data_IF_195344935578
#
_entry.id   IF_195344935578
#
_cell.length_a   1.000
_cell.length_b   1.000
_cell.length_c   1.000
_cell.angle_alpha   90.00
_cell.angle_beta   90.00
_cell.angle_gamma   90.00
#
_symmetry.space_group_name_H-M   'P 1'
#
loop_
_entity.id
_entity.type
_entity.pdbx_description
1 polymer ?
#
# COMPACT_ATOMS: atom_id res chain seq x y z
N UNK A 1 40.33 0.07 -34.10
CA UNK A 1 40.11 1.36 -33.36
C UNK A 1 41.43 1.46 -32.41
N UNK A 2 41.84 2.63 -32.75
CA UNK A 2 43.11 3.24 -32.52
C UNK A 2 43.05 3.97 -30.85
N UNK A 3 43.87 3.94 -30.24
CA UNK A 3 44.32 4.13 -28.76
C UNK A 3 44.11 5.56 -28.42
N UNK A 4 43.77 6.82 -29.49
CA UNK A 4 43.88 7.89 -29.53
C UNK A 4 42.60 8.01 -29.49
N UNK A 5 41.61 7.44 -30.42
CA UNK A 5 39.70 8.00 -30.44
C UNK A 5 39.80 6.85 -29.00
N UNK A 6 40.14 6.54 -28.05
CA UNK A 6 39.39 5.96 -27.11
C UNK A 6 39.55 6.76 -26.10
N UNK A 7 40.81 7.20 -25.90
CA UNK A 7 41.20 8.83 -24.77
C UNK A 7 40.14 10.09 -25.29
N UNK A 8 39.66 9.82 -26.63
CA UNK A 8 38.99 10.93 -26.81
C UNK A 8 37.33 10.97 -26.46
N UNK A 9 36.86 9.74 -26.72
CA UNK A 9 35.35 9.10 -25.57
C UNK A 9 35.55 9.20 -24.16
N UNK A 10 36.63 8.88 -23.36
CA UNK A 10 36.81 9.03 -22.08
C UNK A 10 36.50 10.72 -21.39
N UNK A 11 36.74 11.86 -22.19
CA UNK A 11 36.36 13.33 -21.69
C UNK A 11 35.41 13.87 -22.24
N UNK A 12 34.50 13.08 -22.47
CA UNK A 12 32.71 13.59 -22.58
C UNK A 12 32.19 12.70 -21.96
N UNK A 13 32.40 12.29 -20.17
CA UNK A 13 31.80 11.43 -19.96
C UNK A 13 31.81 11.91 -17.98
N UNK A 14 30.74 12.69 -17.81
CA UNK A 14 31.11 12.97 -16.59
C UNK A 14 29.06 14.06 -16.78
N UNK A 15 28.29 13.26 -16.38
CA UNK A 15 27.13 13.74 -16.50
C UNK A 15 25.64 12.79 -16.85
N UNK A 16 26.56 11.20 -17.62
CA UNK A 16 25.33 10.57 -17.08
C UNK A 16 25.15 10.06 -15.78
N UNK A 17 23.66 11.05 -15.22
CA UNK A 17 23.39 10.20 -14.32
C UNK A 17 22.80 9.06 -15.04
N UNK A 18 23.29 7.84 -14.82
CA UNK A 18 22.70 6.29 -14.62
C UNK A 18 21.09 6.36 -14.15
N UNK A 19 20.62 7.67 -15.00
CA UNK A 19 18.84 7.65 -14.35
C UNK A 19 18.03 6.20 -15.19
N UNK A 20 17.92 5.26 -14.35
CA UNK A 20 16.73 4.40 -14.59
C UNK A 20 17.07 4.07 -16.13
N UNK A 21 17.66 2.75 -16.34
CA UNK A 21 17.30 1.81 -17.36
C UNK A 21 16.13 1.43 -17.15
N UNK A 22 15.16 1.92 -17.36
CA UNK A 22 13.40 1.42 -17.35
C UNK A 22 13.43 0.83 -19.00
N UNK A 23 13.31 -0.81 -19.64
CA UNK A 23 12.73 -1.43 -20.03
C UNK A 23 11.66 -1.37 -20.06
N UNK A 24 10.68 -0.86 -19.73
CA UNK A 24 9.09 -1.03 -19.85
C UNK A 24 8.58 -1.37 -21.25
N UNK A 25 8.45 -2.70 -21.88
CA UNK A 25 7.74 -2.55 -23.07
C UNK A 25 6.11 -1.99 -22.87
N UNK A 26 5.71 -1.53 -21.31
CA UNK A 26 4.48 -1.08 -21.74
C UNK A 26 4.41 0.48 -20.96
N UNK A 27 3.71 1.20 -21.49
CA UNK A 27 3.77 2.45 -20.97
C UNK A 27 3.30 2.23 -19.30
N UNK A 28 3.67 3.37 -18.43
CA UNK A 28 3.40 3.62 -17.09
C UNK A 28 1.98 4.21 -16.76
N UNK A 29 1.16 3.30 -15.82
CA UNK A 29 -0.59 4.05 -16.12
C UNK A 29 -0.34 4.96 -15.09
N UNK A 30 -1.20 5.48 -15.49
CA UNK A 30 -1.93 7.23 -14.14
C UNK A 30 -2.80 6.49 -13.48
N UNK A 31 -2.58 5.45 -12.95
CA UNK A 31 -3.51 4.58 -11.82
C UNK A 31 -2.94 5.19 -9.84
N UNK A 32 -3.99 4.36 -9.09
CA UNK A 32 -3.59 4.52 -7.60
C UNK A 32 -3.75 3.06 -6.89
N UNK A 33 -3.77 3.08 -6.13
CA UNK A 33 -3.91 2.20 -5.01
C UNK A 33 -4.06 2.70 -3.33
N UNK A 34 -5.04 1.96 -3.10
CA UNK A 34 -5.78 2.15 -2.00
C UNK A 34 -5.12 1.08 -1.23
N UNK A 35 -4.22 1.01 0.00
CA UNK A 35 -3.54 -0.19 0.56
C UNK A 35 -4.27 0.00 1.89
N UNK A 36 -5.19 -1.13 2.11
CA UNK A 36 -6.38 -1.04 4.19
C UNK A 36 -4.88 -2.11 4.47
N UNK A 37 -4.53 -1.89 5.72
CA UNK A 37 -3.62 -2.80 6.35
C UNK A 37 -4.41 -3.02 7.97
N UNK A 38 -4.91 -3.72 8.10
CA UNK A 38 -5.54 -4.46 9.36
C UNK A 38 -4.22 -5.45 10.17
N UNK A 39 -3.72 -4.03 10.53
CA UNK A 39 -2.27 -3.94 11.69
C UNK A 39 -2.81 -5.08 12.72
N UNK A 40 -1.91 -6.40 12.94
CA UNK A 40 -2.05 -7.60 13.77
C UNK A 40 -2.66 -8.37 13.38
N UNK A 41 -2.75 -8.86 12.31
CA UNK A 41 -3.27 -10.49 11.69
C UNK A 41 -4.73 -10.53 11.66
N UNK A 42 -5.59 -9.85 10.51
CA UNK A 42 -7.19 -10.57 10.80
C UNK A 42 -7.67 -11.96 10.24
N UNK A 43 -8.15 -12.56 11.15
CA UNK A 43 -8.81 -13.70 11.05
C UNK A 43 -9.23 -13.55 9.82
N UNK A 44 -9.23 -14.22 9.32
CA UNK A 44 -9.65 -15.16 7.72
C UNK A 44 -11.17 -15.38 7.60
N UNK A 45 -11.39 -16.39 8.96
CA UNK A 45 -13.10 -16.55 9.30
C UNK A 45 -13.48 -15.54 9.74
N UNK A 46 -13.61 -14.37 10.16
CA UNK A 46 -14.27 -13.46 11.21
C UNK A 46 -14.08 -12.41 9.99
N UNK A 47 -13.36 -12.49 8.58
CA UNK A 47 -13.28 -11.24 7.53
C UNK A 47 -13.82 -11.63 6.04
N UNK A 48 -12.60 -11.82 5.20
CA UNK A 48 -13.05 -12.08 3.84
C UNK A 48 -12.84 -13.94 3.60
N UNK A 49 -12.88 -14.63 4.32
CA UNK A 49 -12.71 -16.09 4.12
C UNK A 49 -13.30 -16.48 4.66
N UNK A 50 -14.60 -16.87 5.36
CA UNK A 50 -15.71 -17.36 6.54
C UNK A 50 -15.83 -18.72 5.33
N UNK A 51 -15.75 -20.12 6.32
CA UNK A 51 -15.92 -21.22 5.71
C UNK A 51 -17.52 -21.59 5.44
N UNK A 52 -17.68 -21.94 4.68
CA UNK A 52 -19.39 -22.07 3.88
C UNK A 52 -19.85 -23.46 3.94
N UNK A 53 -18.60 -24.54 4.29
CA UNK A 53 -18.99 -25.83 4.27
C UNK A 53 -18.84 -26.25 5.83
N UNK A 54 -19.39 -27.33 6.40
CA UNK A 54 -19.61 -28.03 7.63
C UNK A 54 -18.22 -28.07 7.92
N UNK A 55 -17.52 -26.96 9.06
CA UNK A 55 -16.26 -27.40 9.76
C UNK A 55 -16.38 -27.69 11.12
N UNK A 56 -15.67 -27.88 11.69
CA UNK A 56 -15.72 -28.42 13.10
C UNK A 56 -15.90 -26.41 14.28
N UNK A 57 -17.14 -26.77 15.03
CA UNK A 57 -17.05 -25.04 15.69
C UNK A 57 -15.56 -24.57 15.80
N UNK A 58 -14.49 -24.93 16.53
CA UNK A 58 -13.15 -24.25 16.12
C UNK A 58 -12.54 -23.37 14.74
N UNK A 59 -13.32 -23.91 14.03
CA UNK A 59 -13.42 -23.67 12.57
C UNK A 59 -14.38 -22.01 12.08
N UNK A 60 -15.78 -22.39 13.26
CA UNK A 60 -16.80 -21.82 12.59
C UNK A 60 -15.94 -19.92 12.95
N UNK A 61 -16.59 -18.96 12.79
CA UNK A 61 -16.91 -17.78 12.26
C UNK A 61 -17.46 -17.34 14.16
N UNK A 62 -17.20 -16.34 14.92
CA UNK A 62 -18.13 -16.66 16.13
C UNK A 62 -19.21 -15.66 16.11
N UNK A 63 -19.52 -14.47 15.19
CA UNK A 63 -20.63 -14.11 14.89
C UNK A 63 -21.51 -14.79 13.49
N UNK A 64 -21.25 -16.08 13.04
CA UNK A 64 -21.59 -16.38 12.13
C UNK A 64 -21.17 -15.85 10.50
N UNK A 65 -21.68 -16.15 9.24
CA UNK A 65 -20.91 -15.94 8.10
C UNK A 65 -22.53 -15.16 7.15
N UNK A 66 -21.90 -14.54 6.57
CA UNK A 66 -22.88 -13.56 5.06
C UNK A 66 -21.93 -14.37 3.84
N UNK A 67 -23.03 -14.83 3.05
CA UNK A 67 -22.60 -15.20 1.41
C UNK A 67 -23.15 -14.07 0.25
N UNK A 68 -22.63 -14.23 -0.92
CA UNK A 68 -22.82 -13.39 -1.95
C UNK A 68 -22.80 -14.84 -2.96
N UNK A 69 -24.09 -14.67 -3.85
CA UNK A 69 -24.11 -15.85 -5.33
C UNK A 69 -23.01 -16.20 -5.81
N UNK A 70 -22.15 -15.29 -5.98
CA UNK A 70 -20.56 -15.67 -6.89
C UNK A 70 -19.42 -16.28 -5.79
N UNK A 71 -20.09 -16.83 -4.34
CA UNK A 71 -18.91 -18.13 -3.66
C UNK A 71 -18.32 -17.10 -2.68
N UNK A 72 -18.71 -15.75 -2.94
CA UNK A 72 -17.98 -15.08 -1.45
C UNK A 72 -18.06 -15.32 -0.05
N UNK A 73 -17.73 -15.55 1.02
CA UNK A 73 -18.28 -15.61 2.46
C UNK A 73 -17.26 -14.90 2.94
N UNK A 74 -17.85 -14.18 3.78
CA UNK A 74 -17.39 -13.12 4.96
C UNK A 74 -17.88 -13.47 5.97
N UNK A 75 -17.25 -13.18 7.49
CA UNK A 75 -17.87 -13.15 8.59
C UNK A 75 -18.99 -12.25 8.91
N UNK A 76 -19.75 -12.65 9.68
CA UNK A 76 -20.98 -12.41 9.73
C UNK A 76 -21.60 -10.84 10.14
N UNK A 77 -20.73 -9.82 10.82
CA UNK A 77 -20.47 -8.69 10.68
C UNK A 77 -20.18 -7.97 9.54
N UNK A 78 -19.77 -8.76 8.59
CA UNK A 78 -19.49 -7.25 7.02
C UNK A 78 -20.83 -7.58 5.73
N UNK A 79 -21.86 -7.58 6.85
CA UNK A 79 -23.28 -7.21 6.13
C UNK A 79 -23.42 -6.01 4.69
N UNK A 80 -22.85 -5.17 5.22
CA UNK A 80 -22.78 -3.90 4.01
C UNK A 80 -22.07 -4.13 2.51
N UNK A 81 -20.74 -4.64 3.31
CA UNK A 81 -19.58 -4.99 2.04
C UNK A 81 -20.32 -6.09 1.34
N UNK A 82 -20.46 -6.92 1.63
CA UNK A 82 -21.10 -8.34 0.92
C UNK A 82 -21.84 -8.13 0.23
N UNK A 83 -22.79 -6.82 -0.14
CA UNK A 83 -23.51 -7.00 -1.13
C UNK A 83 -22.67 -6.09 -2.05
N UNK A 84 -21.81 -5.68 -2.26
CA UNK A 84 -20.81 -5.16 -3.33
C UNK A 84 -20.10 -6.27 -3.86
N UNK A 85 -20.47 -7.49 -3.80
CA UNK A 85 -19.80 -8.99 -4.04
C UNK A 85 -19.62 -9.46 -5.14
N UNK A 86 -20.33 -8.59 -6.45
CA UNK A 86 -19.85 -8.41 -7.89
C UNK A 86 -18.53 -7.79 -7.95
N UNK A 87 -18.08 -6.86 -6.70
CA UNK A 87 -16.97 -5.74 -7.41
C UNK A 87 -15.73 -6.01 -6.49
N UNK A 88 -15.70 -7.51 -6.02
CA UNK A 88 -14.68 -7.95 -4.49
C UNK A 88 -13.98 -9.36 -5.51
N UNK A 89 -13.00 -9.46 -4.86
CA UNK A 89 -12.42 -10.66 -5.01
C UNK A 89 -12.15 -10.95 -3.68
N UNK A 90 -11.82 -12.34 -3.52
CA UNK A 90 -11.29 -12.49 -2.02
C UNK A 90 -10.34 -13.67 -2.56
N UNK A 91 -8.93 -13.62 -2.50
CA UNK A 91 -8.02 -14.65 -2.46
C UNK A 91 -7.68 -15.84 -1.35
N UNK A 92 -8.62 -16.71 -1.52
CA UNK A 92 -8.94 -17.70 -0.24
C UNK A 92 -7.67 -18.68 -0.45
N UNK A 93 -6.46 -18.33 -1.26
CA UNK A 93 -5.22 -19.70 -1.06
C UNK A 93 -4.03 -18.86 -0.99
N UNK A 94 -4.35 -17.28 -0.24
CA UNK A 94 -2.92 -16.00 -0.31
C UNK A 94 -2.24 -16.01 0.73
N UNK A 95 -0.92 -17.12 0.86
CA UNK A 95 -0.57 -17.40 2.01
C UNK A 95 1.41 -17.09 1.89
N UNK A 96 2.20 -17.34 3.54
CA UNK A 96 3.05 -17.32 3.37
C UNK A 96 4.07 -17.85 4.52
N UNK A 97 5.46 -18.15 4.89
CA UNK A 97 5.54 -18.94 6.12
C UNK A 97 5.56 -18.38 7.34
N UNK A 98 5.71 -16.52 7.53
CA UNK A 98 6.04 -15.85 8.81
C UNK A 98 4.79 -16.19 9.32
N UNK A 99 5.42 -16.16 10.80
CA UNK A 99 4.16 -15.87 12.11
C UNK A 99 4.73 -15.03 13.14
N UNK A 100 5.61 -13.82 12.78
CA UNK A 100 5.73 -13.01 13.33
C UNK A 100 5.40 -11.68 12.69
N UNK A 101 4.57 -10.72 13.44
CA UNK A 101 4.33 -9.38 13.15
C UNK A 101 5.67 -8.75 12.49
N UNK A 102 6.31 -8.77 12.66
CA UNK A 102 7.29 -7.79 12.79
C UNK A 102 7.48 -8.11 11.02
N UNK A 103 8.47 -9.25 10.71
CA UNK A 103 9.02 -10.12 9.56
C UNK A 103 7.62 -10.29 8.46
N UNK A 104 6.70 -10.63 9.08
CA UNK A 104 5.37 -10.95 8.08
C UNK A 104 4.91 -9.71 7.86
N UNK A 105 4.63 -8.36 8.48
CA UNK A 105 4.63 -7.32 7.65
C UNK A 105 5.30 -6.61 6.95
N UNK A 106 6.88 -6.85 7.32
CA UNK A 106 7.61 -6.15 6.24
C UNK A 106 7.69 -7.16 4.73
N UNK A 107 7.75 -8.58 5.07
CA UNK A 107 7.38 -9.24 3.69
C UNK A 107 6.08 -8.83 3.06
N UNK A 108 4.96 -8.64 3.68
CA UNK A 108 3.84 -8.02 3.31
C UNK A 108 4.12 -6.74 2.10
N UNK A 109 4.66 -5.75 3.48
CA UNK A 109 4.72 -4.81 2.42
C UNK A 109 5.94 -4.55 1.74
N UNK A 110 6.60 -5.45 1.00
CA UNK A 110 7.79 -5.25 0.43
C UNK A 110 7.82 -6.53 -0.60
N UNK A 111 6.79 -7.52 -0.74
CA UNK A 111 6.71 -8.57 -1.56
C UNK A 111 8.30 -10.17 -1.24
N UNK A 112 9.11 -9.03 -0.37
CA UNK A 112 10.41 -10.01 -0.17
C UNK A 112 10.82 -10.00 0.81
N UNK A 113 10.76 -11.61 1.06
CA UNK A 113 11.42 -12.13 3.00
C UNK A 113 13.02 -11.81 2.97
N UNK A 114 12.98 -11.15 3.82
CA UNK A 114 14.52 -10.91 4.71
C UNK A 114 14.43 -12.00 5.71
N UNK A 115 16.17 -12.86 5.14
CA UNK A 115 16.37 -13.47 5.78
C UNK A 115 16.91 -13.31 6.85
N UNK A 116 17.55 -12.57 7.20
CA UNK A 116 18.19 -11.60 8.42
C UNK A 116 17.02 -11.42 9.26
N UNK A 117 17.00 -12.23 10.30
CA UNK A 117 15.95 -12.05 11.30
C UNK A 117 16.67 -11.02 12.55
N UNK A 118 17.55 -10.39 11.63
CA UNK A 118 18.78 -9.72 12.99
C UNK A 118 17.54 -8.02 13.08
N UNK A 119 16.63 -7.91 14.17
CA UNK A 119 15.29 -7.13 14.22
C UNK A 119 16.59 -5.47 14.41
N UNK A 120 17.72 -5.42 14.64
CA UNK A 120 18.69 -4.17 14.80
C UNK A 120 18.93 -3.79 13.28
N UNK A 121 19.19 -4.40 12.13
CA UNK A 121 19.33 -4.41 11.17
C UNK A 121 18.06 -3.45 10.33
N UNK A 122 17.88 -2.54 9.95
CA UNK A 122 16.86 -1.70 9.17
C UNK A 122 16.38 -2.65 7.49
N UNK A 123 15.32 -2.25 6.93
CA UNK A 123 14.51 -3.40 5.98
C UNK A 123 16.03 -3.30 4.74
N UNK A 124 15.94 -4.40 3.95
CA UNK A 124 16.45 -4.49 3.20
C UNK A 124 16.09 -4.21 1.67
N UNK A 125 14.59 -4.13 1.48
CA UNK A 125 13.92 -4.10 0.27
C UNK A 125 12.76 -2.80 0.69
N UNK A 126 12.60 -1.57 -0.46
CA UNK A 126 11.95 -0.81 -0.06
C UNK A 126 10.05 -1.79 -0.39
N UNK A 127 9.59 -0.79 0.30
CA UNK A 127 8.24 -0.73 0.51
C UNK A 127 7.35 -0.19 -0.86
N UNK A 128 6.11 -1.17 -1.25
CA UNK A 128 5.73 -0.73 -2.45
C UNK A 128 5.19 0.37 -2.62
N UNK A 129 4.53 1.15 -1.81
CA UNK A 129 4.51 2.75 -2.35
C UNK A 129 5.53 3.80 -2.59
N UNK A 130 6.91 3.29 -1.62
CA UNK A 130 8.10 3.68 -1.72
C UNK A 130 9.08 3.64 -3.00
N UNK A 131 8.36 2.39 -3.24
CA UNK A 131 8.85 1.84 -5.28
C UNK A 131 8.25 3.16 -5.95
N UNK A 132 7.04 2.74 -6.35
CA UNK A 132 5.52 3.51 -6.71
C UNK A 132 6.45 5.22 -6.93
N UNK A 133 6.42 5.41 -5.91
CA UNK A 133 6.92 7.01 -5.56
C UNK A 133 8.24 7.34 -6.12
N UNK A 134 9.53 6.35 -6.39
CA UNK A 134 10.46 6.59 -6.86
C UNK A 134 10.38 6.51 -8.65
N UNK A 135 9.10 5.66 -9.33
CA UNK A 135 9.08 5.70 -10.38
C UNK A 135 8.19 6.46 -10.81
N UNK A 136 7.13 7.54 -9.91
CA UNK A 136 6.30 8.58 -10.21
C UNK A 136 7.07 9.48 -10.22
N UNK A 137 7.93 9.97 -9.12
CA UNK A 137 8.27 11.13 -8.62
C UNK A 137 7.91 11.30 -7.17
N UNK A 138 8.66 12.22 -6.58
CA UNK A 138 7.77 12.13 -5.28
C UNK A 138 6.48 12.86 -5.22
N UNK A 139 6.71 13.74 -5.95
CA UNK A 139 4.96 14.55 -5.94
C UNK A 139 4.51 14.26 -7.07
N UNK A 140 3.16 14.33 -7.35
CA UNK A 140 2.76 15.12 -8.48
C UNK A 140 2.78 16.61 -9.78
N UNK A 141 3.48 15.76 -10.36
CA UNK A 141 3.98 17.10 -11.56
C UNK A 141 3.07 18.23 -11.58
N UNK A 142 1.79 18.09 -11.54
CA UNK A 142 0.16 18.66 -11.65
C UNK A 142 -0.18 19.96 -10.98
N UNK A 143 -0.06 18.94 -9.59
CA UNK A 143 -0.93 20.27 -8.41
C UNK A 143 0.26 19.21 -7.01
N UNK A 144 1.17 18.75 -7.18
CA UNK A 144 1.99 18.60 -5.66
C UNK A 144 1.85 17.92 -5.29
N UNK A 145 0.54 17.19 -5.52
CA UNK A 145 0.06 16.55 -3.63
C UNK A 145 1.11 15.37 -4.33
N UNK A 146 1.42 14.39 -2.68
CA UNK A 146 2.59 13.85 -2.67
C UNK A 146 2.17 12.22 -3.47
N UNK A 147 2.83 11.89 -4.27
CA UNK A 147 3.05 10.70 -4.76
C UNK A 147 2.44 9.48 -3.70
N UNK A 148 2.98 9.07 -2.82
CA UNK A 148 2.79 8.38 -1.55
C UNK A 148 2.33 8.95 -0.28
N UNK A 149 1.10 8.93 0.25
CA UNK A 149 0.88 8.85 1.32
C UNK A 149 0.72 8.14 2.37
N UNK A 150 0.85 8.32 4.09
CA UNK A 150 0.42 6.97 4.50
C UNK A 150 -0.39 7.56 5.59
N UNK A 151 -1.60 6.69 6.50
CA UNK A 151 -1.94 7.14 7.45
C UNK A 151 -2.36 5.87 8.93
N UNK A 152 -1.00 6.20 9.42
CA UNK A 152 -0.78 5.54 10.62
C UNK A 152 0.76 4.95 10.30
N UNK A 153 0.96 4.00 10.97
CA UNK A 153 2.51 3.63 10.66
C UNK A 153 2.34 1.96 10.49
N UNK A 154 3.00 1.37 9.26
CA UNK A 154 3.55 -0.12 9.29
C UNK A 154 4.74 -0.21 9.12
N UNK A 155 5.24 -1.04 9.02
CA UNK A 155 6.41 -1.73 9.23
C UNK A 155 6.90 -1.49 7.79
N UNK A 156 7.87 -1.70 6.86
CA UNK A 156 8.50 -2.21 5.80
C UNK A 156 8.00 -0.99 4.97
N UNK A 157 7.02 0.09 5.26
CA UNK A 157 7.03 1.05 4.34
C UNK A 157 8.27 2.11 3.80
N UNK A 158 9.43 1.90 4.32
CA UNK A 158 10.53 3.10 4.19
C UNK A 158 11.35 2.61 2.82
N UNK A 159 11.72 3.64 2.44
CA UNK A 159 12.41 3.48 0.78
C UNK A 159 13.76 2.88 0.78
N UNK A 160 13.89 2.90 1.76
CA UNK A 160 15.70 1.91 2.02
C UNK A 160 16.75 2.38 1.42
N UNK A 161 17.24 2.15 0.31
CA UNK A 161 18.68 2.19 -1.31
C UNK A 161 17.70 3.08 -1.91
N UNK A 162 16.40 3.24 -2.11
CA UNK A 162 16.00 4.40 -3.12
C UNK A 162 15.70 5.81 -2.56
N UNK A 163 16.14 5.95 -1.08
CA UNK A 163 16.52 7.47 -0.48
C UNK A 163 15.04 8.11 -0.19
N UNK A 164 15.81 8.80 0.75
CA UNK A 164 14.94 9.57 1.98
C UNK A 164 13.65 10.41 1.07
N UNK A 165 14.06 10.98 -0.39
CA UNK A 165 12.51 11.35 -0.65
C UNK A 165 11.64 10.71 -1.35
N UNK A 166 11.68 9.73 -1.31
CA UNK A 166 10.74 8.49 -1.32
C UNK A 166 9.92 7.81 -0.45
N UNK A 167 10.08 8.74 1.08
CA UNK A 167 9.31 8.29 2.22
C UNK A 167 7.74 8.99 1.99
N UNK A 168 7.08 7.87 2.43
CA UNK A 168 5.46 8.23 2.69
C UNK A 168 5.33 9.70 3.53
N UNK A 169 4.74 10.51 2.51
CA UNK A 169 3.88 11.66 3.24
C UNK A 169 3.09 11.62 4.59
N UNK A 170 3.20 11.91 5.58
CA UNK A 170 2.56 12.11 6.86
C UNK A 170 1.50 12.74 7.29
N UNK A 171 0.35 13.00 7.24
CA UNK A 171 -1.06 14.09 7.14
C UNK A 171 -1.10 14.15 8.73
N UNK A 172 -0.41 13.23 9.49
CA UNK A 172 -1.37 12.88 10.96
C UNK A 172 -0.12 14.50 11.41
N UNK A 173 0.51 14.43 11.43
CA UNK A 173 1.23 16.05 12.13
C UNK A 173 0.92 16.95 10.61
N UNK A 174 0.30 17.60 11.51
CA UNK A 174 -0.64 19.00 11.45
C UNK A 174 0.90 20.16 10.76
N UNK A 175 1.98 19.73 11.12
CA UNK A 175 3.21 20.64 11.04
C UNK A 175 3.17 20.79 9.63
N UNK A 176 2.89 19.28 8.65
CA UNK A 176 3.91 19.46 7.88
C UNK A 176 2.74 19.43 6.72
N UNK A 177 1.33 20.22 7.11
CA UNK A 177 0.50 20.98 6.42
C UNK A 177 0.38 22.25 6.49
N UNK A 178 0.92 22.98 7.46
CA UNK A 178 0.97 24.22 7.59
C UNK A 178 2.45 25.05 7.48
N UNK A 179 2.80 26.48 7.07
CA UNK A 179 3.97 26.74 6.79
C UNK A 179 4.56 27.59 8.38
N UNK A 180 5.41 27.28 8.78
CA UNK A 180 5.83 27.51 10.09
C UNK A 180 6.61 29.27 9.97
N UNK A 181 6.28 29.89 8.71
CA UNK A 181 6.32 31.57 8.33
C UNK A 181 5.33 31.79 7.15
N UNK A 182 5.89 32.66 7.14
CA UNK A 182 4.71 34.14 6.36
C UNK A 182 4.96 33.43 4.67
N UNK A 183 3.57 33.14 3.98
CA UNK A 183 4.10 32.33 2.23
C UNK A 183 5.06 33.48 2.05
N UNK A 184 5.37 34.83 1.86
CA UNK A 184 6.12 35.76 1.11
C UNK A 184 7.51 35.25 1.54
N UNK A 185 7.69 35.12 2.87
CA UNK A 185 9.09 34.56 2.90
C UNK A 185 9.41 33.20 3.22
N UNK A 186 8.45 32.43 3.05
CA UNK A 186 8.59 31.05 2.05
C UNK A 186 9.37 30.75 1.23
N UNK A 187 8.73 31.59 0.23
CA UNK A 187 8.49 31.67 -1.73
C UNK A 187 10.20 32.36 -1.42
N UNK A 188 10.42 33.35 -0.84
CA UNK A 188 11.53 34.15 -1.13
C UNK A 188 13.10 33.48 -0.38
N UNK A 189 12.76 32.34 0.70
CA UNK A 189 13.61 30.90 0.94
C UNK A 189 13.80 30.16 -0.17
N UNK A 190 12.52 29.84 -1.05
CA UNK A 190 12.63 29.09 -2.13
C UNK A 190 13.59 29.44 -3.46
N UNK A 191 13.26 30.42 -3.62
CA UNK A 191 13.85 30.94 -4.45
C UNK A 191 15.57 31.64 -4.28
N UNK A 192 15.54 31.99 -3.16
CA UNK A 192 16.66 31.76 -2.46
C UNK A 192 17.92 30.42 -2.74
N UNK A 193 17.10 29.38 -2.08
CA UNK A 193 17.70 27.89 -2.05
C UNK A 193 18.32 27.45 -3.69
N UNK A 194 16.92 27.55 -4.22
CA UNK A 194 17.18 27.28 -5.63
C UNK A 194 18.13 28.18 -6.50
N UNK A 195 18.76 29.29 -6.00
CA UNK A 195 19.83 30.12 -7.01
C UNK A 195 21.02 29.57 -5.80
N UNK A 196 21.29 28.77 -5.10
CA UNK A 196 22.31 28.33 -4.54
C UNK A 196 22.51 27.13 -4.62
N UNK A 197 21.05 25.86 -5.06
CA UNK A 197 21.41 24.80 -5.35
C UNK A 197 21.81 24.99 -6.88
N UNK A 198 21.61 25.74 -7.69
CA UNK A 198 22.17 25.68 -8.74
C UNK A 198 23.68 26.35 -9.16
N UNK A 199 24.02 26.75 -8.24
CA UNK A 199 25.54 26.70 -7.95
C UNK A 199 26.36 25.55 -7.48
N UNK A 200 25.76 24.86 -6.18
CA UNK A 200 25.79 23.28 -5.49
C UNK A 200 26.27 21.93 -6.77
N UNK A 201 25.10 22.29 -8.11
CA UNK A 201 25.07 21.10 -8.78
C UNK A 201 26.19 20.12 -8.98
N UNK A 202 27.73 20.59 -7.82
CA UNK A 202 28.72 19.92 -8.11
C UNK A 202 28.69 18.68 -7.34
N UNK A 203 27.76 19.07 -6.02
CA UNK A 203 28.76 18.44 -5.16
C UNK A 203 28.14 17.29 -4.56
N UNK A 204 27.00 16.58 -4.53
CA UNK A 204 27.16 15.15 -4.13
C UNK A 204 25.05 14.96 -4.50
N UNK A 205 24.87 13.58 -4.32
CA UNK A 205 23.64 13.02 -4.75
C UNK A 205 22.95 12.80 -3.21
N UNK A 206 23.77 13.16 -1.77
CA UNK A 206 22.50 13.87 -0.92
C UNK A 206 22.12 15.44 -1.14
N UNK A 207 22.63 15.90 -1.56
CA UNK A 207 21.91 17.25 -1.92
C UNK A 207 21.03 17.57 -2.57
N UNK A 208 20.70 16.55 -3.84
CA UNK A 208 20.07 15.81 -4.78
C UNK A 208 18.16 15.69 -3.76
N UNK A 209 18.30 14.64 -2.60
CA UNK A 209 17.33 14.18 -1.53
C UNK A 209 16.90 15.18 -0.80
N UNK A 210 17.98 16.35 -0.26
CA UNK A 210 17.21 17.14 0.35
C UNK A 210 16.31 18.44 -0.55
N UNK A 211 17.16 18.73 -1.62
CA UNK A 211 15.71 19.34 -2.18
C UNK A 211 14.81 19.16 -2.82
N UNK A 212 14.19 17.67 -3.29
CA UNK A 212 13.59 16.95 -3.49
C UNK A 212 12.51 17.08 -2.31
N UNK A 213 13.13 16.82 -1.25
CA UNK A 213 12.21 16.68 -0.01
C UNK A 213 11.62 18.49 0.43
N UNK A 214 12.42 19.76 0.11
CA UNK A 214 12.17 21.02 0.57
C UNK A 214 11.10 21.06 -0.73
N UNK A 215 11.03 20.52 -2.03
CA UNK A 215 10.35 21.51 -2.81
C UNK A 215 8.67 20.22 -2.75
N UNK A 216 9.13 18.75 -2.07
CA UNK A 216 7.98 17.99 -1.72
C UNK A 216 7.12 18.82 -0.70
N UNK A 217 7.90 19.63 0.15
CA UNK A 217 7.11 20.13 1.22
C UNK A 217 6.56 21.07 0.99
N UNK A 218 6.85 22.09 0.06
CA UNK A 218 6.34 23.27 -0.53
C UNK A 218 5.22 23.32 -1.26
N UNK A 219 5.41 22.20 -1.93
CA UNK A 219 4.53 22.03 -3.38
C UNK A 219 3.27 21.49 -2.21
N UNK A 220 3.10 21.01 -1.35
CA UNK A 220 1.87 20.65 -0.03
C UNK A 220 1.74 21.79 0.70
N UNK A 221 2.51 22.63 0.80
CA UNK A 221 1.96 23.43 2.13
C UNK A 221 1.37 24.63 1.17
N UNK A 222 1.84 25.23 0.20
CA UNK A 222 1.83 26.17 -0.59
C UNK A 222 0.85 26.17 -1.84
N UNK A 223 0.83 25.07 -2.35
CA UNK A 223 0.08 24.72 -3.45
C UNK A 223 -1.61 23.82 -3.38
N UNK A 224 -1.91 23.72 -4.24
CA UNK A 224 -3.39 23.14 -4.59
C UNK A 224 -3.50 21.82 -3.89
N UNK A 225 -2.33 20.82 -3.35
CA UNK A 225 -1.95 19.92 -2.64
C UNK A 225 -2.88 19.88 -1.51
N UNK A 226 -3.00 20.79 -0.52
CA UNK A 226 -3.66 21.24 0.83
C UNK A 226 -5.05 20.42 0.83
N UNK A 227 -6.01 20.80 -0.85
CA UNK A 227 -7.07 20.83 -1.10
C UNK A 227 -7.43 19.47 -0.92
N UNK A 228 -6.41 18.43 -1.28
CA UNK A 228 -6.78 17.10 -0.96
C UNK A 228 -6.98 16.59 0.10
N UNK A 229 -6.26 16.86 1.35
CA UNK A 229 -6.12 16.99 2.70
C UNK A 229 -7.23 17.31 3.22
N UNK A 230 -8.48 18.17 2.65
CA UNK A 230 -9.26 18.62 3.40
C UNK A 230 -10.49 18.31 3.70
N UNK A 231 -11.08 17.53 4.44
CA UNK A 231 -12.10 16.56 4.52
C UNK A 231 -13.64 17.72 4.77
N UNK A 232 -13.08 18.97 5.05
CA UNK A 232 -14.32 19.85 5.25
C UNK A 232 -14.97 20.51 3.66
N UNK A 233 -14.30 19.57 2.54
CA UNK A 233 -15.15 20.08 0.98
C UNK A 233 -16.20 19.15 0.83
N UNK A 234 -15.87 17.66 1.70
CA UNK A 234 -16.32 16.23 1.35
C UNK A 234 -18.00 17.31 1.88
N UNK A 235 -19.34 16.87 1.09
CA UNK A 235 -20.33 16.92 1.89
C UNK A 235 -20.72 16.18 2.99
N UNK A 236 -21.88 16.54 3.73
CA UNK A 236 -21.93 15.30 5.15
C UNK A 236 -22.77 13.97 4.88
N UNK A 237 -23.49 13.91 3.29
CA UNK A 237 -23.69 12.27 3.12
C UNK A 237 -22.86 11.86 2.37
N UNK A 238 -21.87 12.05 2.20
CA UNK A 238 -20.48 11.62 2.07
C UNK A 238 -19.96 10.75 3.37
N UNK A 239 -19.57 12.09 4.42
CA UNK A 239 -19.17 11.73 5.90
C UNK A 239 -20.24 10.59 6.48
N UNK A 240 -20.98 10.63 6.44
CA UNK A 240 -22.09 9.97 6.85
C UNK A 240 -21.76 8.54 6.49
N UNK A 241 -21.77 8.59 4.87
CA UNK A 241 -21.72 7.10 4.05
C UNK A 241 -20.73 6.24 4.86
N UNK A 242 -19.11 7.00 4.70
CA UNK A 242 -18.23 6.20 5.15
C UNK A 242 -18.40 6.22 7.11
N UNK A 243 -19.25 7.05 7.44
CA UNK A 243 -19.32 6.47 9.06
C UNK A 243 -18.12 7.46 9.67
N UNK A 244 -18.69 8.10 10.73
CA UNK A 244 -18.00 8.68 11.82
C UNK A 244 -16.62 8.33 12.79
N UNK A 245 -16.22 7.07 12.26
CA UNK A 245 -15.33 6.26 13.23
C UNK A 245 -13.86 6.74 12.49
N UNK A 246 -12.56 6.43 12.70
CA UNK A 246 -11.42 6.69 12.51
C UNK A 246 -10.80 6.29 11.06
N UNK A 247 -11.63 4.71 10.80
CA UNK A 247 -10.98 4.00 9.46
C UNK A 247 -12.01 4.69 8.57
N UNK A 248 -13.62 5.40 8.75
CA UNK A 248 -14.06 5.78 7.79
C UNK A 248 -13.48 7.37 7.30
N UNK A 249 -13.52 8.31 8.40
CA UNK A 249 -12.47 9.18 7.98
C UNK A 249 -10.87 8.88 6.72
N UNK A 250 -10.58 7.98 7.71
CA UNK A 250 -9.16 7.61 7.02
C UNK A 250 -9.46 7.40 5.85
N UNK A 251 -10.59 6.44 5.19
CA UNK A 251 -11.00 5.42 4.00
C UNK A 251 -11.66 6.95 3.26
N UNK A 252 -12.20 7.74 3.69
CA UNK A 252 -12.86 9.08 2.64
C UNK A 252 -11.33 9.62 2.30
N UNK A 253 -10.52 10.25 3.31
CA UNK A 253 -9.41 10.92 2.83
C UNK A 253 -8.33 9.83 1.99
N UNK A 254 -8.30 8.93 2.33
CA UNK A 254 -7.27 7.79 0.71
C UNK A 254 -8.52 8.20 -0.31
N UNK A 255 -9.52 7.86 -0.46
CA UNK A 255 -10.34 8.02 -1.75
C UNK A 255 -10.43 10.02 -2.61
N UNK A 256 -9.89 10.79 -1.39
CA UNK A 256 -9.71 12.14 -1.93
C UNK A 256 -7.93 12.16 -2.37
N UNK A 257 -7.48 11.66 -1.80
CA UNK A 257 -5.75 11.61 -2.00
C UNK A 257 -5.68 11.61 -3.40
N UNK A 258 -6.47 9.84 -3.81
CA UNK A 258 -6.21 9.24 -5.52
C UNK A 258 -7.23 9.85 -6.22
N UNK A 259 -7.99 10.32 -6.07
CA UNK A 259 -8.91 11.58 -6.67
C UNK A 259 -8.20 12.66 -7.05
N UNK A 260 -6.65 13.27 -6.63
CA UNK A 260 -6.09 14.34 -6.54
C UNK A 260 -4.72 13.66 -6.97
N UNK A 261 -4.73 12.58 -7.26
CA UNK A 261 -3.64 12.50 -7.91
C UNK A 261 -2.42 11.47 -7.42
N UNK A 262 -2.68 10.80 -5.58
CA UNK A 262 -1.74 10.61 -4.86
C UNK A 262 -1.76 8.51 -5.62
N UNK A 263 -0.47 8.30 -6.01
CA UNK A 263 -0.15 7.17 -6.57
C UNK A 263 -0.27 5.61 -5.65
N UNK A 264 -0.08 6.20 -4.21
CA UNK A 264 -0.32 5.33 -2.86
C UNK A 264 -0.51 5.37 -1.97
N UNK A 265 -1.85 5.00 -1.43
CA UNK A 265 -2.07 5.49 -0.38
C UNK A 265 -2.07 3.98 0.74
N UNK A 266 -1.56 4.21 1.94
CA UNK A 266 -1.67 3.31 3.08
C UNK A 266 -2.52 3.82 4.11
N UNK A 267 -3.37 2.72 4.54
CA UNK A 267 -4.45 3.37 5.63
C UNK A 267 -4.52 2.60 6.81
N UNK A 268 -3.99 2.45 7.85
CA UNK A 268 -3.43 1.57 9.01
C UNK A 268 -4.84 1.49 9.84
N UNK A 269 -5.49 0.52 9.85
CA UNK A 269 -6.42 0.12 10.93
C UNK A 269 -6.21 -0.98 11.45
N UNK A 270 -5.15 -0.75 13.12
CA UNK A 270 -4.70 -1.67 13.73
C UNK A 270 -5.52 -2.52 14.94
N UNK A 271 -5.20 -3.48 15.84
CA UNK A 271 -5.74 -3.75 16.91
C UNK A 271 -6.07 -5.08 16.13
N UNK A 272 -5.69 -5.85 15.32
CA UNK A 272 -6.12 -7.05 14.60
C UNK A 272 -5.59 -8.51 15.81
N UNK A 273 -4.49 -8.23 16.55
CA UNK A 273 -3.76 -9.24 17.16
C UNK A 273 -4.95 -10.05 18.57
N UNK A 274 -5.62 -10.91 18.16
CA UNK A 274 -6.63 -11.04 19.00
C UNK A 274 -6.66 -12.08 19.25
N UNK A 275 -5.72 -12.76 20.45
CA UNK A 275 -5.49 -13.98 21.24
C UNK A 275 -6.62 -14.18 22.19
N UNK A 276 -7.50 -13.32 22.61
CA UNK A 276 -8.24 -13.96 23.41
C UNK A 276 -9.89 -13.01 22.79
N UNK A 277 -11.12 -13.71 23.94
CA UNK A 277 -12.29 -12.40 23.39
C UNK A 277 -13.09 -12.15 22.30
N UNK A 278 -12.87 -12.61 21.03
CA UNK A 278 -12.59 -12.70 19.38
C UNK A 278 -13.97 -11.83 19.31
N UNK A 279 -14.70 -12.39 19.71
CA UNK A 279 -16.94 -12.39 19.55
C UNK A 279 -16.43 -10.66 19.87
N UNK A 280 -15.93 -10.10 21.20
CA UNK A 280 -16.11 -8.87 21.95
C UNK A 280 -14.78 -7.99 20.95
N UNK A 281 -13.91 -8.15 20.72
CA UNK A 281 -12.88 -7.38 19.67
C UNK A 281 -13.72 -7.32 18.56
N UNK A 282 -14.14 -7.84 18.12
CA UNK A 282 -15.16 -8.14 16.49
C UNK A 282 -16.06 -7.13 16.08
N UNK A 283 -16.68 -7.19 17.51
CA UNK A 283 -17.92 -6.11 17.26
C UNK A 283 -17.56 -4.98 17.15
N UNK A 284 -16.68 -4.82 17.51
CA UNK A 284 -15.81 -3.01 17.76
C UNK A 284 -14.85 -2.58 16.06
N UNK A 285 -14.54 -3.68 16.20
CA UNK A 285 -13.78 -3.43 15.09
C UNK A 285 -14.57 -3.86 13.61
N UNK A 286 -15.27 -4.31 13.12
CA UNK A 286 -16.06 -5.31 12.02
C UNK A 286 -17.02 -4.22 11.18
N UNK A 287 -17.74 -3.33 12.27
CA UNK A 287 -19.08 -2.68 11.81
C UNK A 287 -18.18 -1.52 11.31
N UNK A 288 -17.79 -0.73 12.32
CA UNK A 288 -17.23 0.33 11.05
C UNK A 288 -15.93 0.30 10.01
N UNK A 289 -15.38 -1.03 9.62
CA UNK A 289 -14.60 -1.47 8.86
C UNK A 289 -15.63 -1.85 7.40
N UNK A 290 -16.81 -2.38 7.86
CA UNK A 290 -17.51 -2.90 6.37
C UNK A 290 -18.31 -1.29 6.07
N UNK A 291 -18.47 -0.26 6.86
CA UNK A 291 -19.52 0.49 6.41
C UNK A 291 -18.44 1.41 5.65
N UNK A 292 -17.41 1.47 6.36
CA UNK A 292 -16.38 2.34 5.19
C UNK A 292 -15.74 1.92 3.94
N UNK A 293 -15.52 0.28 3.85
CA UNK A 293 -14.99 -0.33 2.85
C UNK A 293 -16.03 -0.22 1.61
N UNK A 294 -17.65 -0.72 2.54
CA UNK A 294 -18.75 -0.61 1.35
C UNK A 294 -18.77 0.90 0.44
N UNK A 295 -18.80 1.81 1.51
CA UNK A 295 -18.68 3.19 0.81
C UNK A 295 -17.53 3.98 0.06
N UNK A 296 -16.40 3.02 0.32
CA UNK A 296 -15.02 3.21 -0.30
C UNK A 296 -15.81 2.78 -2.10
N UNK A 297 -15.95 1.47 -1.45
CA UNK A 297 -16.39 0.62 -2.97
C UNK A 297 -17.55 1.59 -4.25
N UNK A 298 -18.89 2.06 -3.05
CA UNK A 298 -19.90 2.40 -4.02
C UNK A 298 -18.98 4.08 -4.16
N UNK A 299 -18.09 4.41 -3.74
CA UNK A 299 -17.69 6.19 -3.97
C UNK A 299 -16.49 6.24 -5.21
N UNK A 300 -15.74 4.82 -5.48
CA UNK A 300 -14.98 4.53 -6.51
C UNK A 300 -15.95 4.89 -7.58
N UNK A 301 -16.71 4.19 -7.96
CA UNK A 301 -18.03 3.82 -8.91
C UNK A 301 -18.61 4.57 -9.14
N UNK A 302 -19.16 5.58 -7.90
CA UNK A 302 -19.73 7.09 -8.25
C UNK A 302 -19.23 7.94 -9.10
N UNK A 303 -17.86 7.85 -8.89
CA UNK A 303 -16.94 9.01 -9.71
C UNK A 303 -16.32 8.46 -10.45
N UNK A 304 -16.67 6.67 -11.16
CA UNK A 304 -15.83 6.74 -12.15
C UNK A 304 -14.42 6.31 -12.01
N UNK A 305 -14.13 5.80 -10.95
CA UNK A 305 -12.14 5.59 -10.19
C UNK A 305 -12.35 4.53 -10.30
N UNK A 306 -13.09 3.21 -10.65
CA UNK A 306 -13.09 1.70 -9.93
C UNK A 306 -12.13 1.46 -11.13
N UNK A 307 -11.46 1.74 -12.24
CA UNK A 307 -10.44 1.21 -13.35
C UNK A 307 -9.32 1.60 -12.96
N UNK A 308 -8.92 2.93 -12.46
CA UNK A 308 -7.99 3.41 -11.56
C UNK A 308 -7.24 3.34 -10.80
N UNK A 309 -8.66 3.41 -9.86
CA UNK A 309 -7.92 2.78 -8.15
C UNK A 309 -8.18 1.38 -7.71
N UNK A 310 -7.15 0.97 -7.57
CA UNK A 310 -6.77 -0.73 -6.79
C UNK A 310 -6.98 -0.38 -5.47
N UNK A 311 -7.76 -1.48 -4.84
CA UNK A 311 -8.11 -1.51 -3.10
C UNK A 311 -7.65 -2.76 -3.15
N UNK A 312 -6.64 -2.78 -2.06
CA UNK A 312 -5.98 -3.87 -1.37
C UNK A 312 -6.41 -4.18 -0.34
N UNK A 313 -6.95 -4.81 0.58
CA UNK A 313 -7.55 -5.11 1.96
C UNK A 313 -6.34 -6.25 2.73
N UNK A 314 -6.07 -5.98 3.50
CA UNK A 314 -5.08 -7.47 4.12
C UNK A 314 -4.44 -7.22 5.25
N UNK A 315 -3.47 -7.88 5.77
CA UNK A 315 -2.94 -8.15 7.28
C UNK A 315 -1.29 -9.10 7.08
N UNK A 316 -0.59 -9.18 8.05
CA UNK A 316 0.66 -9.63 7.96
C UNK A 316 0.06 -11.12 8.22
N UNK A 317 -0.90 -11.32 9.01
CA UNK A 317 -1.20 -13.49 8.38
C UNK A 317 -2.64 -13.34 9.13
N UNK A 318 -2.87 -14.36 8.50
CA UNK A 318 -4.44 -15.09 9.31
C UNK A 318 -4.51 -15.82 10.19
N UNK A 319 -5.20 -16.25 10.77
CA UNK A 319 -5.44 -16.79 12.70
C UNK A 319 -5.85 -18.50 12.19
N UNK A 320 -5.80 -19.24 13.34
CA UNK A 320 -5.73 -20.46 14.18
C UNK A 320 -7.55 -20.75 13.93
N UNK A 321 -7.80 -21.53 14.36
CA UNK A 321 -8.28 -22.27 15.10
C UNK A 321 -8.93 -21.55 16.75
N UNK A 322 -9.55 -21.49 16.86
CA UNK A 322 -10.55 -21.19 18.24
C UNK A 322 -9.56 -21.52 19.54
N UNK A 323 -8.71 -20.59 20.02
CA UNK A 323 -8.02 -21.23 21.50
C UNK A 323 -8.76 -21.44 22.58
N UNK A 324 -8.29 -22.00 23.82
CA UNK A 324 -9.19 -21.83 25.43
C UNK A 324 -9.20 -20.69 25.43
N UNK A 325 -8.89 -19.57 24.93
CA UNK A 325 -9.03 -17.93 25.72
C UNK A 325 -10.14 -17.54 24.58
N UNK A 326 -10.83 -18.09 24.00
CA UNK A 326 -11.85 -17.69 22.81
C UNK A 326 -11.21 -16.90 22.16
N UNK A 327 -9.70 -16.71 21.36
CA UNK A 327 -9.08 -16.06 20.34
C UNK A 327 -8.66 -16.91 19.66
N UNK A 328 -7.60 -16.50 18.62
CA UNK A 328 -6.99 -17.12 17.97
C UNK A 328 -5.47 -16.82 17.37
N UNK A 329 -4.47 -17.51 17.90
CA UNK A 329 -3.28 -17.41 17.12
C UNK A 329 -2.97 -17.71 15.70
N UNK A 330 -1.48 -17.12 15.50
CA UNK A 330 -0.91 -16.76 14.69
C UNK A 330 -0.80 -17.87 13.34
N UNK A 331 -1.27 -17.57 12.34
CA UNK A 331 -1.39 -18.65 10.98
C UNK A 331 -0.92 -18.68 9.84
N UNK A 332 0.15 -18.20 8.86
CA UNK A 332 0.53 -17.08 8.26
C UNK A 332 0.07 -18.53 6.88
N UNK A 333 0.00 -19.30 6.63
CA UNK A 333 -0.47 -20.58 5.85
C UNK A 333 -1.82 -20.36 5.06
N UNK A 334 -2.61 -19.45 5.60
CA UNK A 334 -3.81 -18.45 4.87
C UNK A 334 -3.63 -17.20 5.47
N UNK A 335 -3.39 -16.17 4.84
CA UNK A 335 -4.00 -14.65 5.11
C UNK A 335 -4.97 -13.89 4.44
N UNK A 336 -5.76 -13.31 5.39
CA UNK A 336 -6.57 -12.54 4.01
C UNK A 336 -6.60 -11.59 3.34
N UNK A 337 -7.09 -11.62 2.19
CA UNK A 337 -6.88 -10.61 0.88
C UNK A 337 -8.01 -10.38 -0.03
N UNK A 338 -8.49 -8.94 0.27
CA UNK A 338 -9.39 -8.97 -0.57
C UNK A 338 -9.11 -7.63 -1.38
N UNK A 339 -9.66 -7.79 -2.98
CA UNK A 339 -9.31 -6.86 -3.84
C UNK A 339 -10.51 -6.81 -4.58
N UNK A 340 -9.93 -5.03 -5.00
CA UNK A 340 -11.46 -4.50 -5.69
C UNK A 340 -11.04 -3.29 -6.63
N UNK A 341 -11.38 -3.27 -7.71
CA UNK A 341 -11.50 -2.20 -9.01
C UNK A 341 -9.64 -2.52 -9.49
N UNK A 342 -9.27 -0.92 -10.18
CA UNK A 342 -7.74 -1.27 -10.65
C UNK A 342 -8.22 -2.00 -12.27
N UNK A 343 -9.30 -1.98 -13.07
CA UNK A 343 -9.62 -2.25 -14.54
C UNK A 343 -9.44 -4.41 -14.51
N UNK A 344 -9.78 -4.68 -12.93
CA UNK A 344 -9.35 -5.75 -13.49
C UNK A 344 -11.18 -6.86 -13.26
N UNK A 345 -10.88 -8.30 -13.72
CA UNK A 345 -12.53 -8.93 -13.57
C UNK A 345 -13.07 -9.17 -11.69
N UNK A 346 -13.66 -8.45 -11.28
CA UNK A 346 -14.29 -8.97 -9.90
C UNK A 346 -15.39 -10.02 -9.51
N UNK A 347 -15.97 -10.26 -8.72
CA UNK A 347 -17.16 -10.97 -8.37
C UNK A 347 -16.51 -12.28 -8.19
N UNK A 348 -15.71 -12.69 -7.97
CA UNK A 348 -15.00 -14.24 -7.64
C UNK A 348 -14.43 -13.98 -6.39
N UNK A 349 -14.40 -16.03 -6.13
CA UNK A 349 -13.07 -15.92 -5.05
C UNK A 349 -12.10 -16.69 -6.28
N UNK A 350 -10.71 -16.49 -5.48
CA UNK A 350 -9.67 -16.99 -6.08
C UNK A 350 -8.71 -18.50 -5.29
N UNK A 351 -8.70 -19.84 -5.92
CA UNK A 351 -8.15 -20.06 -4.81
C UNK A 351 -8.74 -21.09 -3.73
N UNK A 352 -8.25 -22.01 -2.92
CA UNK A 352 -9.12 -22.46 -2.47
C UNK A 352 -8.09 -23.09 -0.85
N UNK A 353 -8.97 -23.38 0.55
CA UNK A 353 -8.22 -23.36 1.23
C UNK A 353 -8.79 -25.30 1.82
N UNK A 354 -8.32 -26.27 2.24
CA UNK A 354 -8.17 -27.67 2.57
C UNK A 354 -8.82 -27.10 4.01
N UNK A 355 -9.73 -28.54 4.86
CA UNK A 355 -10.64 -28.45 6.37
C UNK A 355 -9.79 -28.18 7.36
N UNK A 356 -7.99 -27.66 7.01
CA UNK A 356 -7.45 -27.59 7.75
C UNK A 356 -6.44 -26.24 7.63
N UNK A 357 -7.42 -25.23 6.54
CA UNK A 357 -6.89 -23.96 6.16
C UNK A 357 -5.42 -24.04 6.13
N UNK A 358 -5.39 -24.79 5.10
CA UNK A 358 -3.42 -24.64 3.84
C UNK A 358 -4.28 -24.28 2.52
N UNK A 359 -3.50 -24.03 1.96
CA UNK A 359 -4.08 -23.76 0.28
C UNK A 359 -3.86 -25.42 -0.15
N UNK A 360 -5.30 -25.54 -0.99
CA UNK A 360 -5.03 -26.41 -1.56
C UNK A 360 -5.37 -26.34 -3.41
N UNK A 361 -5.03 -25.40 -3.68
CA UNK A 361 -4.77 -24.87 -5.31
C UNK A 361 -4.62 -23.63 -5.47
N UNK A 362 -4.04 -22.90 -6.43
CA UNK A 362 -3.13 -21.82 -6.54
C UNK A 362 -2.63 -20.90 -5.61
N UNK A 363 -1.46 -21.55 -4.89
CA UNK A 363 -1.30 -20.48 -4.47
C UNK A 363 -0.64 -19.14 -4.29
N UNK A 364 -0.72 -18.39 -3.52
CA UNK A 364 -0.25 -17.22 -3.80
C UNK A 364 0.29 -16.81 -2.80
N UNK A 365 1.12 -15.75 -2.51
CA UNK A 365 1.99 -15.45 -1.51
C UNK A 365 2.55 -13.98 -1.88
N UNK A 366 2.95 -12.60 -1.28
CA UNK A 366 3.31 -11.42 -0.82
C UNK A 366 4.24 -11.05 -2.39
N UNK A 367 4.99 -11.75 -2.85
CA UNK A 367 5.40 -11.88 -3.91
C UNK A 367 4.40 -11.50 -5.66
N UNK A 368 3.86 -12.20 -5.64
CA UNK A 368 2.44 -11.65 -6.47
C UNK A 368 1.76 -10.83 -5.95
N UNK A 369 1.45 -10.60 -5.13
CA UNK A 369 0.53 -9.40 -4.78
C UNK A 369 1.28 -8.52 -5.14
N UNK A 370 2.94 -8.23 -5.10
CA UNK A 370 3.73 -7.30 -5.69
C UNK A 370 3.47 -6.96 -6.76
N UNK A 371 3.56 -8.01 -7.39
CA UNK A 371 3.68 -8.03 -9.04
C UNK A 371 2.45 -7.33 -9.48
N UNK A 372 1.27 -8.02 -8.67
CA UNK A 372 -0.43 -7.33 -9.23
C UNK A 372 -0.12 -5.88 -9.00
N UNK A 373 0.50 -5.65 -8.14
CA UNK A 373 -0.04 -4.01 -8.00
C UNK A 373 1.12 -2.95 -9.14
N UNK A 374 2.22 -3.78 -9.38
CA UNK A 374 2.94 -3.40 -10.41
C UNK A 374 2.82 -3.82 -11.82
N UNK A 375 1.98 -4.49 -11.89
CA UNK A 375 1.00 -4.64 -13.36
C UNK A 375 0.26 -3.76 -13.17
N UNK A 376 -0.54 -3.44 -12.33
CA UNK A 376 -1.69 -2.45 -12.02
C UNK A 376 -1.08 -1.11 -12.84
N UNK A 377 0.09 -0.98 -12.25
CA UNK A 377 0.64 0.69 -12.91
C UNK A 377 1.55 0.39 -13.67
N UNK A 378 1.51 -0.58 -15.10
CA UNK A 378 2.32 -0.71 -16.05
C UNK A 378 3.91 -0.35 -15.64
N UNK A 379 4.76 -1.41 -14.33
CA UNK A 379 5.46 -1.33 -13.70
C UNK A 379 5.98 -2.59 -14.09
N UNK A 380 7.76 -2.76 -14.74
CA UNK A 380 8.00 -3.96 -15.41
C UNK A 380 8.61 -4.39 -13.91
N UNK A 381 8.18 -5.71 -13.60
CA UNK A 381 9.16 -6.21 -12.23
C UNK A 381 10.48 -6.38 -12.54
N UNK A 382 11.07 -6.51 -13.69
CA UNK A 382 12.70 -6.21 -13.71
C UNK A 382 13.48 -5.10 -13.79
N UNK A 383 12.84 -3.84 -13.25
CA UNK A 383 13.65 -3.03 -13.03
C UNK A 383 14.74 -2.86 -11.92
N UNK A 384 15.59 -2.73 -12.07
CA UNK A 384 16.72 -2.19 -11.66
C UNK A 384 16.56 -0.76 -10.92
N UNK A 385 17.17 -0.98 -9.78
CA UNK A 385 17.77 0.70 -9.03
C UNK A 385 19.28 0.39 -8.89
N UNK A 386 19.80 1.36 -8.63
CA UNK A 386 21.17 1.04 -8.05
C UNK A 386 21.22 1.26 -6.67
N UNK A 387 21.62 0.64 -5.42
CA UNK A 387 21.86 0.68 -3.80
C UNK A 387 23.24 1.91 -4.14
N UNK A 388 23.17 2.47 -2.58
CA UNK A 388 23.91 3.26 -1.86
C UNK A 388 25.45 2.64 -2.14
N UNK A 389 25.75 1.56 -2.68
CA UNK A 389 26.74 0.74 -2.83
C UNK A 389 27.30 0.65 -4.19
N UNK A 390 26.20 1.34 -5.27
CA UNK A 390 26.70 1.31 -6.50
C UNK A 390 26.19 -0.23 -7.38
N UNK A 391 25.58 -0.56 -6.32
CA UNK A 391 24.59 -2.70 -6.63
C UNK A 391 23.58 -2.28 -7.68
N UNK A 392 23.46 -2.90 -9.05
CA UNK A 392 21.87 -2.53 -9.53
C UNK A 392 21.18 -4.26 -8.12
N UNK A 393 19.94 -3.72 -7.71
CA UNK A 393 19.15 -4.36 -7.05
C UNK A 393 17.48 -4.13 -7.75
N UNK A 394 17.21 -5.98 -8.12
CA UNK A 394 15.73 -5.87 -8.72
C UNK A 394 14.68 -4.96 -7.94
N UNK A 395 13.80 -4.74 -8.07
CA UNK A 395 12.74 -4.26 -7.18
C UNK A 395 12.05 -5.09 -6.67
N UNK A 396 11.60 -6.21 -7.63
CA UNK A 396 11.05 -7.60 -7.55
C UNK A 396 12.01 -8.55 -7.85
N UNK A 397 12.47 -9.32 -6.65
CA UNK A 397 13.63 -10.07 -6.95
C UNK A 397 12.51 -11.55 -6.82
N UNK A 398 12.68 -12.72 -8.00
CA UNK A 398 11.79 -14.29 -7.49
C UNK A 398 11.08 -14.15 -9.20
N UNK A 399 10.26 -15.33 -8.78
CA UNK A 399 9.27 -15.80 -10.10
C UNK A 399 7.54 -15.35 -8.81
N UNK A 400 6.96 -14.40 -9.99
CA UNK A 400 5.95 -14.06 -9.73
C UNK A 400 4.75 -13.92 -10.16
N UNK A 401 3.65 -14.27 -9.68
CA UNK A 401 2.54 -14.25 -11.09
C UNK A 401 1.43 -12.97 -10.57
N UNK A 402 0.72 -12.32 -11.82
CA UNK A 402 -0.43 -11.62 -11.09
C UNK A 402 -1.70 -12.59 -10.97
N UNK A 403 -2.44 -12.04 -9.63
CA UNK A 403 -3.32 -12.64 -8.80
C UNK A 403 -4.24 -12.60 -9.64
N UNK A 404 -4.96 -11.32 -10.39
CA UNK A 404 -6.44 -10.75 -11.20
C UNK A 404 -6.30 -11.15 -12.75
#
# INVERSE_FOLDING_TARGET
>A
MNRRTFLKAGVIGSSLTFSDIAFADAPLQDKSVIWVWLGGGPTQFETFHAPTNPVPDIFQPVDGFVTHPNGLAFGGLFKQLIQRGDKLTSVNSFSHRDSSHRQATQFMQTGQYNAKRDQTAGHEFPGHGAIVSSIFGANNNRNGVPTYVKQGRIEGEDPTFLGGAYKPFDPSNKENLTPKVKEDRFKERKDLLDRFDKSRMFLSSTADSFTKIGDQAYDVVLGTAKDAFDLEQESDSIKDKYGKSSVGEQLLLARRLSEFGTKFVTVHYGGWDMHSNISSAMQGKAPPLDQALAALVDDLEDRGMTQDTMLVVTGEFGRTKLNANAGRDHWPSITTLLLAGGDYNHGRVIGEADRAYYPSSNKFGPLDLSATIFDHFGIDPKIQKIDQAGRPRYLLDGEASVIL
#
